data_IF_407527925891
#
_entry.id   IF_407527925891
#
_cell.length_a   1.000
_cell.length_b   1.000
_cell.length_c   1.000
_cell.angle_alpha   90.00
_cell.angle_beta   90.00
_cell.angle_gamma   90.00
#
_symmetry.space_group_name_H-M   'P 1'
#
loop_
_entity.id
_entity.type
_entity.pdbx_description
1 polymer ?
#
# COMPACT_ATOMS: atom_id res chain seq x y z
N UNK A 1 2.70 -0.08 14.13
CA UNK A 1 3.71 -0.80 13.49
C UNK A 1 3.78 -0.83 12.06
N UNK A 2 4.95 -0.31 11.63
CA UNK A 2 4.63 0.26 10.12
C UNK A 2 5.10 -0.79 9.18
N UNK A 3 3.72 -0.82 8.26
CA UNK A 3 4.09 -1.73 7.12
C UNK A 3 4.90 -1.23 6.17
N UNK A 4 6.05 -1.00 5.68
CA UNK A 4 6.94 -0.75 4.35
C UNK A 4 6.44 -1.96 3.74
N UNK A 5 5.28 -1.31 2.14
CA UNK A 5 5.61 -1.93 1.31
C UNK A 5 6.96 -1.66 0.57
N UNK A 6 7.85 -2.47 0.29
CA UNK A 6 8.98 -2.02 -0.71
C UNK A 6 8.65 -3.17 -1.97
N UNK A 7 8.07 -2.96 -3.14
CA UNK A 7 7.96 -3.25 -4.45
C UNK A 7 9.52 -3.80 -5.04
N UNK A 8 10.00 -4.92 -4.81
CA UNK A 8 11.38 -5.23 -5.24
C UNK A 8 11.54 -5.27 -7.33
N UNK A 9 12.02 -4.73 -7.88
CA UNK A 9 11.81 -4.50 -9.58
C UNK A 9 13.09 -5.98 -9.54
N UNK A 10 12.29 -7.12 -10.53
CA UNK A 10 13.68 -7.78 -11.32
C UNK A 10 13.91 -7.59 -12.39
N UNK A 11 15.06 -7.17 -12.14
CA UNK A 11 15.87 -7.14 -13.70
C UNK A 11 16.36 -8.23 -14.44
N UNK A 12 15.71 -8.35 -15.44
CA UNK A 12 15.95 -9.93 -16.11
C UNK A 12 17.48 -8.98 -17.44
N UNK A 13 18.37 -9.25 -17.26
CA UNK A 13 19.75 -9.54 -18.02
C UNK A 13 19.95 -10.96 -18.64
N UNK A 14 19.87 -10.64 -20.19
CA UNK A 14 20.14 -11.97 -21.08
C UNK A 14 21.18 -11.48 -21.70
N UNK A 15 22.29 -12.46 -21.38
CA UNK A 15 23.52 -13.01 -21.91
C UNK A 15 23.59 -13.41 -23.14
N UNK A 16 24.22 -12.67 -24.18
CA UNK A 16 24.58 -13.21 -25.63
C UNK A 16 25.98 -14.25 -25.04
N UNK A 17 25.68 -15.42 -25.84
CA UNK A 17 27.25 -16.38 -25.73
C UNK A 17 27.89 -15.94 -26.87
N UNK A 18 29.47 -15.31 -26.50
CA UNK A 18 30.32 -15.68 -27.90
C UNK A 18 31.37 -17.27 -27.17
N UNK A 19 31.34 -18.07 -28.35
CA UNK A 19 32.24 -19.00 -28.56
C UNK A 19 33.57 -18.97 -28.75
N UNK A 20 34.91 -18.72 -27.73
CA UNK A 20 36.53 -18.84 -28.30
C UNK A 20 37.24 -19.38 -27.25
N UNK A 21 37.48 -20.58 -27.42
CA UNK A 21 38.48 -21.38 -26.61
C UNK A 21 39.49 -21.19 -26.18
N UNK A 22 40.27 -20.76 -25.37
CA UNK A 22 41.36 -21.15 -24.37
C UNK A 22 41.56 -22.18 -22.75
N UNK A 23 42.35 -22.37 -23.01
CA UNK A 23 42.05 -23.49 -20.92
C UNK A 23 42.80 -22.12 -20.35
N UNK A 24 42.27 -21.62 -19.34
CA UNK A 24 42.40 -21.32 -17.84
C UNK A 24 42.09 -22.12 -16.84
N UNK A 25 43.11 -22.02 -16.00
CA UNK A 25 42.97 -23.05 -14.45
C UNK A 25 41.78 -23.29 -14.23
N UNK A 26 41.03 -24.50 -13.96
CA UNK A 26 40.18 -24.26 -13.05
C UNK A 26 40.60 -23.40 -11.60
N UNK A 27 39.59 -22.74 -11.25
CA UNK A 27 39.25 -22.57 -10.05
C UNK A 27 39.28 -23.66 -8.90
N UNK A 28 39.89 -23.88 -8.09
CA UNK A 28 39.94 -25.01 -6.76
C UNK A 28 38.21 -23.97 -6.46
N UNK A 29 37.65 -25.30 -6.62
CA UNK A 29 35.92 -25.34 -5.91
C UNK A 29 36.21 -24.57 -4.55
N UNK A 30 36.52 -23.18 -4.01
CA UNK A 30 36.56 -22.28 -2.59
C UNK A 30 34.91 -22.79 -2.13
N UNK A 31 34.50 -23.99 -1.83
CA UNK A 31 32.85 -24.47 -1.31
C UNK A 31 33.13 -22.92 0.09
N UNK A 32 32.28 -21.79 -0.43
CA UNK A 32 32.33 -20.75 0.32
C UNK A 32 31.07 -21.53 1.23
N UNK A 33 31.18 -21.80 2.53
CA UNK A 33 30.52 -21.89 3.77
C UNK A 33 30.05 -20.51 4.00
N UNK A 34 28.81 -20.11 3.53
CA UNK A 34 28.13 -18.57 3.52
C UNK A 34 28.43 -19.09 5.46
N UNK A 35 28.88 -18.02 6.17
CA UNK A 35 28.91 -17.13 6.90
C UNK A 35 28.05 -17.44 8.00
N UNK A 36 27.78 -18.73 8.42
CA UNK A 36 25.68 -18.27 9.25
C UNK A 36 26.10 -16.95 10.51
N UNK A 37 25.06 -16.11 10.11
CA UNK A 37 24.76 -15.28 10.80
C UNK A 37 25.07 -15.46 12.46
N UNK A 38 25.67 -14.85 13.13
CA UNK A 38 26.26 -15.38 14.18
C UNK A 38 24.81 -15.62 15.27
N UNK A 39 23.97 -14.88 15.02
CA UNK A 39 22.32 -14.29 15.72
C UNK A 39 21.84 -15.55 15.56
N UNK A 40 21.56 -16.50 14.22
CA UNK A 40 21.16 -17.72 14.00
C UNK A 40 21.93 -18.87 15.05
N UNK A 41 23.33 -18.18 14.57
CA UNK A 41 23.77 -19.56 15.45
C UNK A 41 24.26 -19.62 16.96
N UNK A 42 23.59 -18.50 17.75
CA UNK A 42 23.40 -18.32 19.06
C UNK A 42 21.96 -19.00 19.25
N UNK A 43 20.79 -18.66 18.44
CA UNK A 43 19.85 -19.02 18.73
C UNK A 43 20.09 -20.82 18.97
N UNK A 44 20.49 -21.54 17.38
CA UNK A 44 20.64 -23.17 17.62
C UNK A 44 21.80 -23.30 17.94
N UNK A 45 22.97 -22.70 19.32
CA UNK A 45 23.04 -23.05 20.74
C UNK A 45 22.50 -23.41 21.67
N UNK A 46 21.31 -22.03 21.64
CA UNK A 46 20.75 -22.37 22.92
C UNK A 46 19.33 -23.05 22.88
N UNK A 47 19.04 -23.56 21.69
CA UNK A 47 17.56 -24.67 21.46
C UNK A 47 18.55 -25.92 21.55
N UNK A 48 19.86 -26.30 21.27
CA UNK A 48 20.81 -27.58 21.54
C UNK A 48 21.25 -27.76 23.26
N UNK A 49 21.10 -26.63 23.82
CA UNK A 49 21.33 -26.52 25.26
C UNK A 49 20.37 -27.07 26.12
N UNK A 50 19.14 -26.10 25.76
CA UNK A 50 17.96 -26.06 26.32
C UNK A 50 16.84 -26.52 25.29
N UNK A 51 16.63 -27.61 24.77
CA UNK A 51 16.02 -28.36 23.86
C UNK A 51 14.05 -27.91 24.28
N UNK A 52 13.96 -28.07 25.19
CA UNK A 52 12.73 -28.47 26.03
C UNK A 52 12.24 -26.69 25.69
N UNK A 53 12.69 -25.61 25.64
CA UNK A 53 12.38 -24.15 26.13
C UNK A 53 12.40 -23.69 24.87
N UNK A 54 10.49 -23.44 24.79
CA UNK A 54 10.02 -23.24 23.35
C UNK A 54 10.23 -21.85 23.01
N UNK A 55 10.35 -20.58 23.89
CA UNK A 55 10.54 -19.26 23.61
C UNK A 55 11.98 -19.54 22.82
N UNK A 56 13.21 -20.39 22.71
CA UNK A 56 14.40 -20.30 21.40
C UNK A 56 13.79 -20.65 20.15
N UNK A 57 12.75 -21.78 19.85
CA UNK A 57 12.02 -22.14 18.94
C UNK A 57 11.28 -20.84 18.38
N UNK A 58 10.70 -19.92 19.32
CA UNK A 58 10.08 -18.73 19.12
C UNK A 58 11.28 -17.47 18.41
N UNK A 59 11.95 -17.30 19.26
CA UNK A 59 13.15 -16.45 18.63
C UNK A 59 13.53 -16.82 17.50
N UNK A 60 13.74 -17.78 16.97
CA UNK A 60 14.45 -18.60 16.03
C UNK A 60 13.62 -18.19 14.72
N UNK A 61 11.96 -18.72 15.04
CA UNK A 61 10.92 -18.40 14.15
C UNK A 61 11.00 -17.05 13.38
N UNK A 62 11.00 -15.87 14.47
CA UNK A 62 10.97 -14.94 14.67
C UNK A 62 12.20 -14.37 13.60
N UNK A 63 13.19 -14.99 13.98
CA UNK A 63 14.21 -14.46 12.82
C UNK A 63 14.51 -14.78 11.60
N UNK A 64 14.16 -16.05 11.37
CA UNK A 64 13.44 -16.28 9.94
C UNK A 64 11.81 -16.09 9.50
N UNK A 65 10.77 -15.73 10.33
CA UNK A 65 10.50 -14.89 9.67
C UNK A 65 11.17 -13.47 9.06
N UNK A 66 11.09 -12.76 9.62
CA UNK A 66 12.02 -11.51 9.10
C UNK A 66 12.86 -11.50 8.13
N UNK A 67 13.65 -12.66 7.94
CA UNK A 67 14.25 -13.27 6.60
C UNK A 67 13.48 -13.95 5.40
N UNK A 68 12.33 -13.78 5.78
CA UNK A 68 11.22 -14.32 4.94
C UNK A 68 11.38 -15.81 4.55
N UNK A 69 12.27 -16.74 5.49
CA UNK A 69 12.64 -18.37 5.73
C UNK A 69 11.16 -18.79 5.91
N UNK A 70 10.08 -18.63 5.17
CA UNK A 70 8.75 -19.19 6.14
C UNK A 70 9.02 -20.78 6.32
N UNK A 71 9.35 -21.33 5.90
CA UNK A 71 9.17 -22.97 6.38
C UNK A 71 10.03 -23.11 7.18
N UNK A 72 11.26 -22.58 7.62
CA UNK A 72 11.68 -22.52 8.93
C UNK A 72 11.31 -22.04 10.24
N UNK A 73 10.28 -20.83 9.71
CA UNK A 73 9.58 -20.37 10.81
C UNK A 73 8.41 -21.06 11.59
N UNK A 74 7.73 -21.76 10.54
CA UNK A 74 6.45 -22.55 10.82
C UNK A 74 7.18 -24.00 11.55
N UNK A 75 8.03 -24.49 11.13
CA UNK A 75 8.41 -25.46 11.45
C UNK A 75 8.65 -25.14 13.27
N UNK A 76 9.30 -24.17 13.17
CA UNK A 76 9.97 -23.60 14.78
C UNK A 76 8.30 -23.17 15.02
N UNK A 77 7.80 -22.23 15.12
CA UNK A 77 6.67 -22.50 15.70
C UNK A 77 5.56 -23.39 15.87
N UNK A 78 5.81 -24.88 15.10
CA UNK A 78 5.19 -25.74 15.01
C UNK A 78 5.69 -26.54 16.14
N UNK A 79 6.85 -26.54 16.61
CA UNK A 79 7.74 -27.45 17.38
C UNK A 79 7.57 -26.34 18.95
N UNK A 80 7.31 -25.02 19.03
CA UNK A 80 7.21 -23.85 20.11
C UNK A 80 5.65 -24.92 20.65
N UNK A 81 4.99 -24.61 19.84
CA UNK A 81 3.38 -24.77 19.81
C UNK A 81 3.27 -26.32 20.52
N UNK A 82 4.10 -27.35 20.39
CA UNK A 82 3.90 -28.72 20.68
C UNK A 82 4.57 -28.95 22.11
N UNK A 83 5.59 -27.75 22.53
CA UNK A 83 6.18 -27.88 23.91
C UNK A 83 5.34 -26.77 24.71
N UNK A 84 4.49 -25.72 24.16
CA UNK A 84 3.92 -24.52 25.13
C UNK A 84 2.61 -24.28 24.66
N UNK A 85 1.67 -24.74 24.21
CA UNK A 85 0.58 -24.41 23.71
C UNK A 85 -0.49 -23.10 24.16
N UNK A 86 -0.03 -22.56 25.17
CA UNK A 86 -0.69 -21.60 26.42
C UNK A 86 0.01 -20.44 25.47
N UNK A 87 0.46 -19.77 24.59
CA UNK A 87 1.18 -18.62 24.16
C UNK A 87 0.78 -17.90 22.83
N UNK A 88 -0.29 -16.45 22.98
CA UNK A 88 -1.06 -16.21 22.29
C UNK A 88 0.33 -16.15 20.99
N UNK A 89 1.58 -15.66 21.11
CA UNK A 89 2.09 -14.94 20.34
C UNK A 89 2.58 -16.27 19.41
N UNK A 90 2.63 -17.33 19.65
CA UNK A 90 3.20 -18.21 18.78
C UNK A 90 2.04 -19.14 17.70
N UNK A 91 0.43 -18.54 18.01
CA UNK A 91 -0.35 -18.64 17.51
C UNK A 91 -0.08 -17.32 16.39
N UNK A 92 -0.23 -16.19 16.75
CA UNK A 92 -0.08 -15.07 15.57
C UNK A 92 1.39 -15.02 14.97
N UNK A 93 2.33 -15.28 15.11
CA UNK A 93 3.30 -15.24 14.38
C UNK A 93 3.43 -16.60 13.30
N UNK A 94 2.74 -17.67 13.79
CA UNK A 94 2.47 -18.76 12.79
C UNK A 94 1.06 -18.65 11.79
N UNK A 95 0.55 -17.36 12.27
CA UNK A 95 -0.68 -17.12 10.77
C UNK A 95 -0.05 -16.62 10.35
N UNK A 96 0.37 -14.97 10.56
CA UNK A 96 1.41 -14.01 10.08
C UNK A 96 2.02 -15.01 8.91
N UNK A 97 3.17 -15.94 9.53
CA UNK A 97 3.97 -16.54 8.25
C UNK A 97 3.31 -17.38 7.38
N UNK A 98 2.08 -17.73 7.96
CA UNK A 98 1.48 -18.19 6.26
C UNK A 98 0.99 -17.47 5.23
N UNK A 99 0.36 -16.33 5.97
CA UNK A 99 -0.23 -15.56 5.38
C UNK A 99 0.64 -14.68 4.58
N UNK A 100 1.12 -14.48 4.88
CA UNK A 100 2.74 -13.68 4.04
C UNK A 100 3.69 -14.74 3.00
N UNK A 101 3.44 -16.12 3.23
CA UNK A 101 4.19 -17.17 2.41
C UNK A 101 3.60 -17.61 1.48
N UNK A 102 1.70 -17.14 1.27
CA UNK A 102 1.01 -17.26 0.11
C UNK A 102 1.23 -18.34 -0.56
N UNK A 103 1.11 -19.71 0.42
CA UNK A 103 0.73 -20.59 -0.41
C UNK A 103 -1.13 -21.32 -0.82
N UNK A 104 -1.09 -22.04 -1.94
CA UNK A 104 -2.18 -22.56 -1.72
C UNK A 104 -2.92 -23.01 -0.24
N UNK A 105 -4.23 -22.37 0.18
CA UNK A 105 -4.68 -22.85 1.46
C UNK A 105 -4.09 -22.25 2.63
N UNK A 106 -2.73 -21.49 2.49
CA UNK A 106 -2.19 -21.02 4.25
C UNK A 106 -3.14 -19.96 4.64
N UNK A 107 -3.77 -18.99 3.36
CA UNK A 107 -4.64 -18.64 4.26
C UNK A 107 -5.90 -19.08 4.87
N UNK A 108 -6.49 -20.13 4.55
CA UNK A 108 -7.59 -20.85 5.61
C UNK A 108 -6.42 -21.49 6.78
N UNK A 109 -5.54 -21.57 6.54
CA UNK A 109 -4.88 -22.61 7.53
C UNK A 109 -4.44 -21.33 8.56
N UNK A 110 -4.44 -20.33 7.63
CA UNK A 110 -3.83 -19.31 9.23
C UNK A 110 -5.44 -18.92 9.85
N UNK A 111 -5.88 -18.54 9.51
CA UNK A 111 -7.73 -18.45 10.07
C UNK A 111 -7.52 -19.32 11.22
N UNK A 112 -7.56 -20.88 11.00
CA UNK A 112 -7.89 -21.72 11.20
C UNK A 112 -6.89 -22.23 12.64
N UNK A 113 -5.77 -21.40 12.79
CA UNK A 113 -4.83 -21.29 13.93
C UNK A 113 -4.78 -20.40 14.72
N UNK A 114 -5.56 -18.82 14.51
CA UNK A 114 -6.42 -17.89 14.65
C UNK A 114 -7.96 -18.34 15.59
N UNK A 115 -8.29 -19.15 14.88
CA UNK A 115 -9.95 -19.68 15.76
C UNK A 115 -8.96 -20.88 16.61
N UNK A 116 -8.03 -21.67 16.67
CA UNK A 116 -7.72 -22.00 18.03
C UNK A 116 -7.15 -21.33 19.07
N UNK A 117 -6.41 -19.96 18.68
CA UNK A 117 -5.89 -19.31 19.24
C UNK A 117 -7.10 -18.45 20.40
N UNK A 118 -8.08 -18.17 19.63
CA UNK A 118 -9.59 -17.72 20.17
C UNK A 118 -10.50 -18.10 20.79
N UNK A 119 -10.08 -19.86 20.70
CA UNK A 119 -10.64 -20.85 21.45
C UNK A 119 -9.99 -20.80 22.88
N UNK A 120 -8.86 -20.82 22.61
CA UNK A 120 -7.89 -20.88 24.19
C UNK A 120 -7.69 -19.63 24.85
N UNK A 121 -7.71 -18.47 24.39
CA UNK A 121 -7.41 -17.00 24.54
C UNK A 121 -8.62 -16.20 24.18
N UNK A 122 -10.03 -16.48 24.42
CA UNK A 122 -10.98 -15.53 24.32
C UNK A 122 -11.08 -14.12 24.59
N UNK A 123 -10.17 -13.77 25.62
CA UNK A 123 -10.18 -12.41 25.75
C UNK A 123 -8.62 -11.65 25.52
N UNK A 124 -8.04 -12.56 24.51
CA UNK A 124 -7.13 -11.76 23.88
C UNK A 124 -7.28 -11.09 22.68
N UNK A 125 -7.33 -9.53 22.80
CA UNK A 125 -7.82 -8.29 21.82
C UNK A 125 -6.83 -8.25 20.26
N UNK A 126 -5.48 -9.25 20.74
CA UNK A 126 -4.73 -9.29 19.63
C UNK A 126 -5.38 -10.51 18.75
N UNK A 127 -5.46 -11.38 19.12
CA UNK A 127 -6.24 -12.63 18.44
C UNK A 127 -7.74 -12.69 17.82
N UNK A 128 -7.88 -11.93 18.20
CA UNK A 128 -9.30 -11.32 17.98
C UNK A 128 -9.50 -10.37 16.88
N UNK A 129 -8.67 -8.89 17.06
CA UNK A 129 -8.42 -8.31 15.90
C UNK A 129 -8.00 -9.12 14.57
N UNK A 130 -6.47 -9.85 15.41
CA UNK A 130 -5.61 -11.19 13.88
C UNK A 130 -7.15 -11.60 12.74
N UNK A 131 -8.02 -12.18 13.87
CA UNK A 131 -9.17 -13.33 13.70
C UNK A 131 -9.82 -12.57 12.55
N UNK A 132 -10.50 -11.13 12.81
CA UNK A 132 -10.71 -10.20 12.10
C UNK A 132 -10.27 -9.94 11.03
N UNK A 133 -8.98 -9.54 10.79
CA UNK A 133 -8.12 -9.12 9.95
C UNK A 133 -8.09 -10.05 8.97
N UNK A 134 -7.90 -11.41 8.95
CA UNK A 134 -7.53 -12.46 8.34
C UNK A 134 -8.66 -12.69 7.37
N UNK A 135 -10.02 -12.60 8.60
CA UNK A 135 -11.23 -12.91 8.09
C UNK A 135 -11.76 -12.26 6.46
N UNK A 136 -10.99 -11.14 6.82
CA UNK A 136 -11.24 -9.55 5.53
C UNK A 136 -10.79 -9.61 4.65
N UNK A 137 -9.40 -10.49 4.62
CA UNK A 137 -8.58 -10.61 3.61
C UNK A 137 -9.24 -11.66 2.76
N UNK A 138 -9.96 -12.62 3.37
CA UNK A 138 -10.77 -13.86 2.60
C UNK A 138 -11.63 -13.41 2.24
N UNK A 139 -12.59 -11.87 2.61
CA UNK A 139 -13.70 -11.41 2.51
C UNK A 139 -15.21 -12.12 3.26
N UNK A 140 -14.69 -12.93 4.51
CA UNK A 140 -15.86 -13.70 5.36
C UNK A 140 -15.94 -12.41 6.13
N UNK A 141 -16.81 -11.72 5.71
CA UNK A 141 -16.89 -10.34 6.67
C UNK A 141 -18.28 -10.79 7.51
N UNK A 142 -18.57 -11.74 7.89
CA UNK A 142 -19.53 -12.06 9.18
C UNK A 142 -18.55 -12.89 10.35
N UNK A 143 -17.90 -13.12 9.93
CA UNK A 143 -16.58 -13.80 10.54
C UNK A 143 -16.08 -13.16 10.93
N UNK A 144 -15.06 -12.04 10.75
CA UNK A 144 -14.65 -10.60 10.97
C UNK A 144 -15.62 -9.75 11.95
N UNK A 145 -16.86 -9.44 11.58
CA UNK A 145 -17.95 -9.01 12.23
C UNK A 145 -17.79 -9.66 13.80
N UNK A 146 -18.30 -10.77 13.70
CA UNK A 146 -18.21 -11.83 14.88
C UNK A 146 -17.19 -11.60 15.91
N UNK A 147 -15.86 -11.75 15.61
CA UNK A 147 -14.35 -11.60 15.90
C UNK A 147 -14.57 -10.00 17.06
N UNK A 148 -15.17 -9.16 15.77
CA UNK A 148 -14.98 -7.56 16.50
C UNK A 148 -16.14 -7.15 17.47
N UNK A 149 -17.57 -7.98 17.33
CA UNK A 149 -18.43 -7.43 18.08
C UNK A 149 -18.15 -8.64 19.62
N UNK A 150 -17.11 -9.57 19.42
CA UNK A 150 -16.72 -10.32 20.84
C UNK A 150 -15.92 -9.15 21.79
N UNK A 151 -14.77 -9.02 20.91
CA UNK A 151 -13.47 -7.69 21.58
C UNK A 151 -14.92 -6.62 22.24
N UNK A 152 -15.44 -6.26 21.53
CA UNK A 152 -16.37 -4.81 21.76
C UNK A 152 -17.33 -5.69 22.90
N UNK A 153 -17.59 -6.54 23.31
CA UNK A 153 -18.18 -6.96 24.73
C UNK A 153 -17.46 -6.48 25.85
N UNK A 154 -16.31 -7.33 25.53
CA UNK A 154 -15.18 -7.38 26.48
C UNK A 154 -14.40 -5.55 26.86
N UNK A 155 -14.25 -4.69 26.02
CA UNK A 155 -14.14 -3.66 25.98
C UNK A 155 -14.63 -2.51 24.68
N UNK A 156 -16.01 -2.00 25.33
CA UNK A 156 -16.78 -1.01 24.13
C UNK A 156 -16.06 -0.02 23.95
N UNK A 157 -14.75 0.12 24.54
CA UNK A 157 -14.00 1.75 24.00
C UNK A 157 -12.77 0.96 22.83
N UNK A 158 -12.79 -0.16 22.59
CA UNK A 158 -11.84 -0.53 21.95
C UNK A 158 -11.80 0.39 20.17
N UNK A 159 -10.41 0.89 20.40
CA UNK A 159 -10.85 1.79 19.14
C UNK A 159 -10.26 0.90 18.00
N UNK A 160 -9.49 0.13 18.00
CA UNK A 160 -9.01 -0.85 16.80
C UNK A 160 -9.73 -1.31 16.48
N UNK A 161 -11.09 -1.95 17.65
CA UNK A 161 -12.18 -3.47 16.92
C UNK A 161 -13.30 -2.08 15.94
N UNK A 162 -13.34 -0.64 16.37
CA UNK A 162 -14.03 -0.01 15.60
C UNK A 162 -13.28 0.26 14.42
N UNK A 163 -11.96 0.61 14.38
CA UNK A 163 -11.19 1.05 12.88
C UNK A 163 -11.39 -0.17 12.44
N UNK A 164 -11.42 -1.37 12.56
CA UNK A 164 -11.38 -2.62 11.99
C UNK A 164 -13.26 -2.85 11.44
N UNK A 165 -14.05 -2.73 12.39
CA UNK A 165 -15.13 -2.36 11.88
C UNK A 165 -15.72 -1.56 10.57
N UNK A 166 -15.08 -0.52 10.81
CA UNK A 166 -14.72 0.66 9.35
C UNK A 166 -14.55 0.03 8.04
N UNK A 167 -12.86 -0.77 8.16
CA UNK A 167 -12.32 -1.82 7.56
C UNK A 167 -13.13 -2.58 6.40
N UNK A 168 -14.27 -3.63 7.29
CA UNK A 168 -15.26 -4.04 6.78
C UNK A 168 -16.29 -3.97 6.60
N UNK A 169 -16.75 -2.65 6.82
CA UNK A 169 -18.24 -1.91 6.26
C UNK A 169 -17.46 -1.55 4.80
N UNK A 170 -16.52 -0.90 4.90
CA UNK A 170 -15.86 -0.31 3.53
C UNK A 170 -15.78 -1.64 2.59
N UNK A 171 -14.73 -2.66 2.62
CA UNK A 171 -15.13 -3.76 1.83
C UNK A 171 -16.73 -4.21 1.47
N UNK A 172 -17.44 -4.22 2.50
CA UNK A 172 -19.20 -4.58 2.04
C UNK A 172 -19.70 -3.93 1.12
N UNK A 173 -18.87 -2.51 0.96
CA UNK A 173 -19.42 -1.13 0.38
C UNK A 173 -20.93 -0.02 1.12
N UNK A 174 -20.56 -0.40 2.37
CA UNK A 174 -21.50 0.05 3.43
C UNK A 174 -20.80 1.53 4.09
N UNK A 175 -20.58 2.65 3.00
CA UNK A 175 -20.05 3.66 3.17
C UNK A 175 -20.45 4.42 5.02
N UNK A 176 -21.74 4.26 4.75
CA UNK A 176 -22.72 5.28 5.88
C UNK A 176 -22.26 3.97 7.22
N UNK A 177 -22.08 3.08 7.52
CA UNK A 177 -21.75 1.99 8.30
C UNK A 177 -19.90 2.45 8.74
N UNK A 178 -19.45 2.49 7.98
CA UNK A 178 -18.04 2.63 7.43
C UNK A 178 -17.21 3.86 8.47
N UNK A 179 -17.92 5.19 8.12
CA UNK A 179 -17.53 6.32 8.49
C UNK A 179 -18.13 6.62 10.55
N UNK A 180 -19.10 5.58 10.31
CA UNK A 180 -19.94 6.00 12.15
C UNK A 180 -19.07 4.89 12.81
N UNK A 181 -18.22 3.90 12.32
CA UNK A 181 -17.22 3.08 12.86
C UNK A 181 -16.00 3.92 12.97
N UNK A 182 -15.06 4.50 11.94
CA UNK A 182 -14.41 5.20 11.92
C UNK A 182 -14.69 6.28 12.79
N UNK A 183 -15.63 6.96 12.85
CA UNK A 183 -15.43 8.30 14.22
C UNK A 183 -15.93 7.94 15.23
N UNK A 184 -16.27 6.70 15.69
CA UNK A 184 -16.00 6.37 17.05
C UNK A 184 -14.75 5.70 17.39
N UNK A 185 -13.86 5.25 16.19
CA UNK A 185 -12.40 4.58 16.47
C UNK A 185 -11.66 5.74 16.95
N UNK A 186 -11.84 7.26 16.54
CA UNK A 186 -11.15 7.88 16.64
C UNK A 186 -11.72 8.98 17.56
N UNK A 187 -13.03 8.63 18.08
CA UNK A 187 -13.18 9.24 19.34
C UNK A 187 -12.92 8.38 20.55
N UNK A 188 -12.39 7.48 20.15
CA UNK A 188 -11.42 6.70 21.81
C UNK A 188 -10.20 6.84 21.65
N UNK A 189 -9.89 6.79 19.76
CA UNK A 189 -7.96 6.58 20.01
C UNK A 189 -8.26 8.04 18.87
N UNK A 190 -7.85 9.12 19.26
CA UNK A 190 -7.42 10.27 18.26
C UNK A 190 -6.27 10.10 17.55
N UNK A 191 -5.14 9.14 17.89
CA UNK A 191 -3.48 8.58 17.17
C UNK A 191 -4.16 8.17 15.93
N UNK A 192 -5.21 7.29 15.59
CA UNK A 192 -5.37 6.37 14.58
C UNK A 192 -5.54 7.24 13.29
N UNK A 193 -4.31 7.56 12.77
CA UNK A 193 -4.35 8.44 11.66
C UNK A 193 -4.97 7.45 10.51
N UNK A 194 -4.98 6.51 10.44
CA UNK A 194 -5.85 5.83 8.73
C UNK A 194 -7.39 6.43 8.97
N UNK A 195 -7.89 6.38 10.17
CA UNK A 195 -9.23 6.50 10.35
C UNK A 195 -9.74 8.19 10.02
N UNK A 196 -8.87 9.17 10.41
CA UNK A 196 -8.97 10.72 10.09
C UNK A 196 -8.85 10.52 8.85
N UNK A 197 -8.57 9.88 7.96
CA UNK A 197 -7.91 10.13 6.71
C UNK A 197 -8.93 9.31 5.52
N UNK A 198 -9.57 8.40 6.02
CA UNK A 198 -11.02 7.83 5.83
C UNK A 198 -12.17 8.66 5.76
N UNK A 199 -12.24 9.24 7.07
CA UNK A 199 -13.49 9.38 7.13
C UNK A 199 -13.32 11.07 6.05
N UNK A 200 -12.01 11.70 6.25
CA UNK A 200 -11.80 13.19 5.38
C UNK A 200 -11.77 13.00 3.79
N UNK A 201 -11.66 11.41 2.95
CA UNK A 201 -11.65 10.87 1.88
C UNK A 201 -13.20 10.92 1.50
N UNK A 202 -14.00 10.59 2.74
CA UNK A 202 -15.61 10.14 1.87
C UNK A 202 -16.38 11.38 2.18
N UNK A 203 -15.96 12.51 3.21
CA UNK A 203 -16.79 13.53 3.02
C UNK A 203 -15.85 14.60 1.83
N UNK A 204 -14.68 14.55 1.63
CA UNK A 204 -14.25 15.07 0.36
C UNK A 204 -14.93 14.52 -0.75
N UNK A 205 -15.73 13.63 -1.24
CA UNK A 205 -15.97 12.78 -2.36
C UNK A 205 -17.90 13.34 -2.69
N UNK A 206 -18.13 14.00 -0.81
CA UNK A 206 -19.51 14.35 -0.87
C UNK A 206 -19.14 15.77 -1.19
N UNK A 207 -18.09 16.20 -1.39
CA UNK A 207 -17.98 17.81 -1.21
C UNK A 207 -18.40 18.65 -0.29
N UNK A 208 -18.46 18.08 1.06
CA UNK A 208 -18.69 18.53 2.50
C UNK A 208 -17.27 18.91 2.76
N UNK A 209 -17.47 20.44 3.11
CA UNK A 209 -16.73 21.11 4.23
C UNK A 209 -15.90 20.50 5.31
N UNK A 210 -16.26 19.16 6.25
CA UNK A 210 -16.11 18.85 7.48
C UNK A 210 -14.68 17.78 6.82
N UNK A 211 -14.69 17.27 5.65
CA UNK A 211 -13.62 17.24 5.19
C UNK A 211 -12.29 17.72 5.41
N UNK A 212 -12.36 19.40 5.37
CA UNK A 212 -10.80 20.25 6.07
C UNK A 212 -10.53 19.61 7.23
N UNK A 213 -11.27 19.26 8.14
CA UNK A 213 -11.07 19.41 9.53
C UNK A 213 -10.49 17.85 10.26
N UNK A 214 -11.26 16.50 9.19
CA UNK A 214 -10.60 15.17 9.33
C UNK A 214 -8.80 15.37 8.74
N UNK A 215 -8.70 15.76 7.71
CA UNK A 215 -7.40 16.36 7.29
C UNK A 215 -6.27 17.07 8.14
N UNK A 216 -7.36 17.57 8.26
CA UNK A 216 -6.42 18.56 9.68
C UNK A 216 -6.03 17.78 10.93
N UNK A 217 -6.98 17.14 10.85
CA UNK A 217 -6.57 16.40 12.31
C UNK A 217 -5.67 15.04 11.78
N UNK A 218 -5.62 14.50 10.85
CA UNK A 218 -4.56 13.48 10.51
C UNK A 218 -2.92 14.35 9.79
N UNK A 219 -3.09 15.56 9.40
CA UNK A 219 -1.75 16.54 8.87
C UNK A 219 -1.41 16.59 10.65
N UNK A 220 -1.69 16.86 11.96
CA UNK A 220 -1.70 17.10 13.20
C UNK A 220 -0.37 16.27 13.57
N UNK A 221 -1.26 14.92 12.89
CA UNK A 221 -0.35 13.28 13.75
C UNK A 221 1.27 13.70 12.78
N UNK A 222 0.67 13.81 11.14
CA UNK A 222 1.71 13.71 10.27
C UNK A 222 1.74 15.07 9.54
N UNK A 223 2.78 15.84 9.88
CA UNK A 223 2.75 17.23 9.12
C UNK A 223 2.99 17.47 8.26
N UNK A 224 3.85 16.26 7.73
CA UNK A 224 4.53 15.82 6.36
C UNK A 224 3.82 14.85 5.07
N UNK A 225 2.84 14.64 5.27
CA UNK A 225 1.91 13.55 4.68
C UNK A 225 1.58 14.21 3.56
N UNK A 226 2.44 14.04 2.63
CA UNK A 226 2.14 14.36 0.99
C UNK A 226 1.14 14.23 0.42
N UNK A 227 0.46 12.72 1.19
CA UNK A 227 -0.67 12.19 0.27
C UNK A 227 -2.00 13.09 1.08
N UNK A 228 -1.90 13.06 2.04
CA UNK A 228 -3.19 14.01 3.16
C UNK A 228 -3.06 15.10 2.21
N UNK A 229 -1.79 16.07 2.22
CA UNK A 229 -2.19 17.49 1.61
C UNK A 229 -2.28 17.46 0.21
N UNK A 230 -2.21 16.30 -0.74
CA UNK A 230 -3.17 16.06 -2.35
C UNK A 230 -4.05 16.07 -1.82
N UNK A 231 -4.83 15.02 -1.09
CA UNK A 231 -6.59 14.97 -0.85
C UNK A 231 -7.09 15.84 -0.74
N UNK A 232 -6.57 17.61 0.14
CA UNK A 232 -7.24 18.56 0.70
C UNK A 232 -6.66 19.87 -0.27
N UNK A 233 -5.46 19.32 -1.37
CA UNK A 233 -5.10 20.28 -2.37
C UNK A 233 -6.27 19.81 -3.04
N UNK A 234 -6.98 18.52 -4.04
CA UNK A 234 -7.81 18.09 -4.79
C UNK A 234 -9.24 18.43 -4.08
N UNK A 235 -9.37 18.75 -2.64
CA UNK A 235 -11.25 19.12 -2.17
C UNK A 235 -11.31 20.67 -2.47
N UNK A 236 -10.31 21.21 -2.48
CA UNK A 236 -10.33 22.96 -2.80
C UNK A 236 -10.62 22.61 -4.50
N UNK A 237 -9.36 22.10 -5.21
CA UNK A 237 -9.66 22.14 -6.77
C UNK A 237 -11.09 21.44 -7.15
N UNK A 238 -11.53 20.89 -6.40
CA UNK A 238 -12.98 20.70 -6.89
C UNK A 238 -13.88 21.44 -6.97
N UNK A 239 -13.55 22.33 -5.45
CA UNK A 239 -14.51 23.61 -5.47
C UNK A 239 -14.57 24.78 -6.37
N UNK A 240 -13.45 24.70 -6.84
CA UNK A 240 -12.69 25.59 -7.38
C UNK A 240 -12.06 27.06 -6.67
N UNK A 241 -11.66 26.60 -5.49
CA UNK A 241 -10.97 27.35 -4.48
C UNK A 241 -9.33 27.57 -5.10
N UNK A 242 -9.01 27.93 -6.38
CA UNK A 242 -7.66 27.61 -6.65
C UNK A 242 -6.08 28.55 -6.28
N UNK A 243 -6.79 29.38 -5.80
CA UNK A 243 -5.56 29.78 -4.81
C UNK A 243 -5.07 28.68 -3.69
N UNK A 244 -6.11 28.03 -2.61
CA UNK A 244 -6.01 27.69 -1.95
C UNK A 244 -4.98 26.18 -2.31
N UNK A 245 -5.88 25.60 -3.39
CA UNK A 245 -5.10 24.35 -4.28
C UNK A 245 -3.65 24.77 -4.56
N UNK A 246 -3.84 25.46 -5.09
CA UNK A 246 -2.30 25.75 -5.62
C UNK A 246 -1.56 26.08 -4.58
N UNK A 247 -1.78 26.90 -3.69
CA UNK A 247 -0.94 27.33 -2.62
C UNK A 247 -0.62 25.89 -1.47
N UNK A 248 -1.22 24.50 -1.66
CA UNK A 248 -0.90 23.75 -1.40
C UNK A 248 -0.14 22.38 -1.94
N UNK A 249 -0.60 22.26 -3.55
CA UNK A 249 0.44 21.73 -4.62
C UNK A 249 1.62 22.25 -4.41
N UNK A 250 1.37 23.79 -4.07
CA UNK A 250 3.35 24.43 -4.23
C UNK A 250 4.13 23.81 -2.98
N UNK A 251 3.02 23.78 -1.44
CA UNK A 251 4.02 23.01 -0.84
C UNK A 251 4.48 21.97 -0.96
N UNK A 252 3.41 20.60 -1.54
CA UNK A 252 4.25 19.30 -2.17
C UNK A 252 4.96 19.59 -2.49
N UNK A 253 4.98 20.35 -3.70
CA UNK A 253 6.53 20.17 -4.69
C UNK A 253 7.70 20.99 -3.79
N UNK A 254 7.46 21.55 -2.77
CA UNK A 254 8.52 21.74 -2.26
C UNK A 254 9.19 21.04 -1.60
N UNK A 255 7.88 19.84 -1.11
CA UNK A 255 8.73 19.19 0.03
C UNK A 255 9.15 17.72 -0.86
N UNK A 256 8.72 17.44 -1.57
CA UNK A 256 9.16 16.56 -2.49
C UNK A 256 8.80 17.53 -4.19
N UNK A 257 10.33 17.32 -5.09
CA UNK A 257 10.07 18.37 -6.20
C UNK A 257 10.23 17.16 -7.30
N UNK A 258 10.01 15.64 -7.15
CA UNK A 258 9.98 14.66 -7.91
C UNK A 258 8.26 14.08 -7.75
N UNK A 259 7.46 14.95 -6.83
CA UNK A 259 6.22 14.19 -6.63
C UNK A 259 5.25 14.53 -7.96
N UNK A 260 5.23 13.76 -8.84
CA UNK A 260 4.53 13.70 -10.15
C UNK A 260 2.94 14.27 -9.98
N UNK A 261 2.59 13.79 -9.31
CA UNK A 261 1.12 14.22 -8.85
C UNK A 261 0.60 15.66 -8.32
N UNK A 262 1.08 16.28 -8.23
CA UNK A 262 1.06 17.52 -7.38
C UNK A 262 1.28 18.40 -9.01
N UNK A 263 2.09 18.24 -9.87
CA UNK A 263 2.62 18.63 -10.88
C UNK A 263 1.23 18.69 -11.64
N UNK A 264 1.00 17.22 -12.17
CA UNK A 264 -0.47 16.93 -12.23
C UNK A 264 -1.34 17.29 -12.50
N UNK A 265 -1.97 17.67 -10.93
CA UNK A 265 -3.12 18.57 -10.41
C UNK A 265 -3.43 19.90 -10.53
N UNK A 266 -1.85 20.66 -10.49
CA UNK A 266 -1.50 21.94 -11.17
C UNK A 266 -1.82 22.05 -12.58
N UNK A 267 -1.72 20.84 -13.54
CA UNK A 267 -1.79 20.98 -14.74
C UNK A 267 -3.45 21.25 -15.04
N UNK A 268 -3.98 20.10 -14.49
CA UNK A 268 -5.45 20.13 -14.52
C UNK A 268 -5.94 21.45 -13.99
N UNK A 269 -6.32 22.21 -12.83
CA UNK A 269 -6.38 23.27 -12.27
C UNK A 269 -6.24 24.08 -13.68
N UNK A 270 -4.81 24.53 -13.83
CA UNK A 270 -4.90 25.90 -15.10
C UNK A 270 -5.54 24.88 -16.32
N UNK A 271 -5.89 23.47 -16.92
CA UNK A 271 -6.91 23.65 -17.80
C UNK A 271 -7.97 23.85 -17.81
N UNK A 272 -8.55 23.85 -16.35
CA UNK A 272 -9.98 24.28 -16.04
C UNK A 272 -9.71 25.73 -16.03
N UNK A 273 -8.69 26.56 -15.87
CA UNK A 273 -8.74 27.96 -16.18
C UNK A 273 -8.75 28.26 -17.49
N UNK A 274 -8.66 27.85 -18.48
CA UNK A 274 -8.11 28.03 -19.88
C UNK A 274 -6.74 28.34 -19.72
N UNK A 275 -5.75 27.97 -19.16
CA UNK A 275 -4.74 28.76 -18.86
C UNK A 275 -3.54 27.37 -19.40
N UNK A 276 -4.07 27.08 -21.08
CA UNK A 276 -3.49 26.25 -21.93
C UNK A 276 -1.64 26.24 -21.47
N UNK A 277 -1.14 27.16 -21.47
CA UNK A 277 0.32 27.39 -21.54
C UNK A 277 0.71 26.67 -20.39
N UNK A 278 0.36 27.30 -19.08
CA UNK A 278 0.50 26.70 -17.76
C UNK A 278 -0.11 25.64 -17.59
N UNK A 279 -1.03 24.77 -17.87
CA UNK A 279 -1.44 23.25 -17.80
C UNK A 279 -0.81 21.93 -18.85
N UNK A 280 -0.25 22.77 -19.97
CA UNK A 280 0.90 22.31 -20.74
C UNK A 280 1.97 21.90 -20.02
N UNK A 281 2.82 23.00 -19.39
CA UNK A 281 3.96 22.83 -18.55
C UNK A 281 4.16 22.35 -17.45
N UNK A 282 2.86 22.20 -16.51
CA UNK A 282 2.85 21.56 -15.61
C UNK A 282 2.35 19.83 -15.63
N UNK A 283 1.95 19.57 -16.61
CA UNK A 283 1.71 18.10 -17.09
C UNK A 283 3.00 17.43 -17.83
N UNK A 284 4.10 18.93 -18.48
CA UNK A 284 5.44 18.46 -18.95
C UNK A 284 5.98 17.98 -17.82
N UNK A 285 6.20 18.46 -16.51
CA UNK A 285 6.82 18.56 -15.17
C UNK A 285 6.62 16.99 -14.73
N UNK A 286 5.24 16.55 -14.42
CA UNK A 286 4.56 15.47 -14.12
C UNK A 286 5.28 14.29 -15.56
N UNK A 287 5.35 14.58 -16.56
CA UNK A 287 6.04 13.66 -17.39
C UNK A 287 7.59 13.30 -17.62
N UNK A 288 7.59 14.59 -16.99
CA UNK A 288 9.57 14.46 -16.76
C UNK A 288 10.16 13.60 -14.82
N UNK A 289 8.90 13.99 -14.40
CA UNK A 289 9.53 13.23 -12.89
C UNK A 289 8.60 12.11 -12.67
N UNK A 290 7.77 11.36 -13.86
CA UNK A 290 7.54 10.38 -13.83
C UNK A 290 6.95 9.46 -15.36
N UNK A 291 8.12 9.40 -15.66
CA UNK A 291 7.86 9.28 -17.60
C UNK A 291 7.43 7.96 -17.89
N UNK A 292 6.69 6.99 -16.77
CA UNK A 292 5.78 6.11 -17.24
C UNK A 292 4.32 6.54 -16.91
N UNK A 293 4.03 8.22 -16.37
CA UNK A 293 2.58 8.62 -16.14
C UNK A 293 1.58 8.96 -17.25
N UNK A 294 0.91 7.86 -18.09
CA UNK A 294 0.65 7.47 -18.56
C UNK A 294 -0.50 9.12 -18.98
N UNK A 295 -1.31 9.14 -17.71
CA UNK A 295 -2.45 9.85 -17.82
C UNK A 295 -1.85 11.77 -18.29
N UNK A 296 -0.63 11.61 -17.61
CA UNK A 296 -0.36 13.33 -17.97
C UNK A 296 0.54 13.44 -19.56
N UNK A 297 0.36 12.38 -20.16
CA UNK A 297 1.14 12.55 -21.16
C UNK A 297 -0.24 12.67 -22.40
N UNK A 298 -1.34 12.24 -21.87
CA UNK A 298 -2.90 12.69 -22.66
C UNK A 298 -3.10 13.54 -21.73
N UNK A 299 -2.66 14.60 -21.14
CA UNK A 299 -3.43 15.39 -20.89
C UNK A 299 -2.88 16.56 -21.06
N UNK A 300 -1.24 16.48 -21.21
CA UNK A 300 -0.28 17.18 -21.87
C UNK A 300 -0.80 17.82 -23.59
N UNK A 301 -1.37 16.31 -24.17
CA UNK A 301 -1.70 16.34 -25.38
C UNK A 301 -3.19 16.70 -25.89
N UNK A 302 -3.98 17.09 -24.91
CA UNK A 302 -5.09 17.56 -25.01
C UNK A 302 -4.88 19.46 -24.37
N UNK A 303 -3.89 19.69 -23.91
CA UNK A 303 -3.57 20.82 -23.41
C UNK A 303 -3.17 21.59 -24.96
N UNK A 304 -2.02 20.89 -25.92
CA UNK A 304 -1.07 21.34 -26.47
C UNK A 304 -2.41 21.44 -27.67
N UNK A 305 -3.18 20.23 -27.94
CA UNK A 305 -4.81 20.21 -28.99
C UNK A 305 -5.51 21.76 -28.87
N UNK A 306 -5.91 22.56 -27.56
CA UNK A 306 -6.59 23.29 -27.29
C UNK A 306 -5.48 24.47 -27.81
N UNK A 307 -4.27 24.25 -27.32
CA UNK A 307 -3.93 25.72 -28.09
C UNK A 307 -3.39 25.70 -29.44
N UNK A 308 -4.01 24.74 -30.11
CA UNK A 308 -3.87 24.43 -31.72
C UNK A 308 -2.43 23.90 -31.94
N UNK A 309 -1.26 23.24 -30.94
CA UNK A 309 -0.11 22.85 -31.17
C UNK A 309 -0.67 21.49 -31.46
N UNK A 310 -1.31 20.65 -32.81
CA UNK A 310 -1.60 19.55 -33.08
C UNK A 310 -0.29 18.69 -33.11
N UNK A 311 0.81 18.86 -33.44
CA UNK A 311 2.34 18.13 -33.69
C UNK A 311 2.48 17.45 -32.25
N UNK A 312 2.86 18.63 -31.53
CA UNK A 312 2.91 18.29 -29.98
C UNK A 312 1.59 17.21 -29.69
N UNK A 313 0.59 17.42 -29.79
CA UNK A 313 -0.84 16.51 -29.13
C UNK A 313 -0.83 15.47 -29.64
N UNK A 314 -0.13 15.56 -31.25
CA UNK A 314 -0.31 13.90 -32.13
C UNK A 314 1.19 13.18 -31.10
N UNK A 315 2.04 13.47 -30.84
CA UNK A 315 3.48 13.10 -30.30
C UNK A 315 2.95 12.23 -28.76
N UNK A 316 2.26 12.96 -28.25
CA UNK A 316 2.01 12.58 -26.66
C UNK A 316 0.80 11.73 -26.80
N UNK A 317 -0.69 11.50 -27.30
CA UNK A 317 -1.35 10.63 -27.50
C UNK A 317 -0.78 9.71 -28.11
N UNK A 318 0.02 9.69 -28.77
CA UNK A 318 0.73 8.44 -29.64
C UNK A 318 1.82 7.80 -28.53
N UNK A 319 2.56 8.76 -27.71
CA UNK A 319 3.09 8.02 -26.49
C UNK A 319 1.86 7.54 -25.34
N UNK A 320 0.76 8.01 -25.03
CA UNK A 320 0.08 7.54 -24.01
C UNK A 320 -0.52 6.29 -25.12
N UNK A 321 -1.25 6.16 -25.67
CA UNK A 321 -1.77 4.98 -26.66
C UNK A 321 -0.40 3.65 -26.91
N UNK A 322 1.03 3.99 -26.56
CA UNK A 322 1.55 3.01 -27.09
C UNK A 322 2.03 2.54 -25.47
N UNK A 323 2.34 3.25 -24.02
CA UNK A 323 2.48 3.28 -22.99
C UNK A 323 0.85 1.75 -22.50
N UNK A 324 -0.01 2.35 -23.20
CA UNK A 324 -1.33 1.32 -22.88
C UNK A 324 -2.14 1.46 -23.65
N UNK A 325 -2.13 0.35 -24.28
CA UNK A 325 -2.68 0.11 -25.50
C UNK A 325 -4.32 -0.14 -25.59
N UNK A 326 -5.01 -0.47 -24.40
CA UNK A 326 -6.67 -0.81 -23.79
C UNK A 326 -6.57 1.13 -23.11
N UNK A 327 -5.81 1.96 -23.60
CA UNK A 327 -6.34 3.31 -22.95
C UNK A 327 -6.86 4.24 -24.59
N UNK A 328 -8.28 3.93 -24.87
CA UNK A 328 -9.04 4.03 -26.12
C UNK A 328 -9.11 5.48 -26.32
N UNK A 329 -8.97 6.30 -25.10
CA UNK A 329 -9.42 7.58 -25.82
C UNK A 329 -8.37 8.33 -25.94
N UNK A 330 -6.90 7.76 -25.54
CA UNK A 330 -5.68 8.36 -26.12
C UNK A 330 -5.69 7.51 -27.62
N UNK A 331 -5.91 6.31 -27.93
CA UNK A 331 -6.03 6.15 -29.22
C UNK A 331 -6.85 7.17 -30.15
N UNK A 332 -8.27 7.47 -29.78
CA UNK A 332 -9.15 7.93 -30.54
C UNK A 332 -8.75 9.52 -30.72
N UNK A 333 -8.07 10.38 -29.59
CA UNK A 333 -7.22 11.76 -29.79
C UNK A 333 -6.34 11.38 -30.70
N UNK A 334 -5.51 10.75 -30.83
CA UNK A 334 -4.24 9.98 -31.43
C UNK A 334 -4.76 10.38 -33.37
N UNK A 335 -6.04 9.57 -33.14
CA UNK A 335 -6.29 9.16 -35.14
C UNK A 335 -7.43 10.89 -35.24
N UNK A 336 -7.85 11.48 -34.29
CA UNK A 336 -8.81 13.17 -34.26
C UNK A 336 -7.64 13.88 -35.17
N UNK A 337 -6.39 14.29 -34.37
CA UNK A 337 -5.44 14.84 -34.36
C UNK A 337 -4.84 14.22 -35.70
N UNK A 338 -4.44 13.46 -36.31
CA UNK A 338 -3.28 12.61 -37.46
C UNK A 338 -4.58 12.81 -38.52
N UNK A 339 -6.00 12.95 -38.50
CA UNK A 339 -6.68 13.34 -39.30
C UNK A 339 -6.66 14.83 -40.03
N UNK A 340 -6.53 15.96 -38.83
CA UNK A 340 -6.77 17.02 -38.87
C UNK A 340 -4.99 17.67 -39.52
N UNK A 341 -3.98 17.13 -38.97
CA UNK A 341 -3.10 17.43 -39.61
C UNK A 341 -3.10 17.34 -41.18
N UNK A 342 -3.44 16.12 -41.67
CA UNK A 342 -3.89 15.53 -43.05
C UNK A 342 -4.18 16.75 -44.25
N UNK A 343 -5.50 17.23 -43.36
CA UNK A 343 -6.10 18.64 -43.89
C UNK A 343 -5.62 19.90 -44.25
N UNK A 344 -4.61 20.11 -43.24
CA UNK A 344 -3.67 21.09 -43.44
C UNK A 344 -2.34 20.76 -44.44
#
# INVERSE_FOLDING_TARGET
MRIQNSFALISLLLLLAACGGNQTPQPEANSGREAIDPKLRALDDLIKKEPSNPNYRFMRAQYFYDAEAFDEAIDDLRQALLLDSLQPAYYHLMADALLDYARPNDSKRAIQILEQAASLFPDDPLTLLKLSEFNLIVRQHNNALAALDQLLRQDPQNAEAFFMSGRVALDMGDTTRAIKAFQKSVQYDADLFDAWVFIGRNFAKKNNPLALQYFDNALRLDTANLQVMEYKAGFFLNRREYGKARDMYRKIILADPDYSNAYYDLGIMYLNQDSLQQAYDHFGMAVKTDPLYIRAYYMRGIAAERKGDLDAALRDFTQASRMNANFEEAAEARDRVARRLKKK
#
